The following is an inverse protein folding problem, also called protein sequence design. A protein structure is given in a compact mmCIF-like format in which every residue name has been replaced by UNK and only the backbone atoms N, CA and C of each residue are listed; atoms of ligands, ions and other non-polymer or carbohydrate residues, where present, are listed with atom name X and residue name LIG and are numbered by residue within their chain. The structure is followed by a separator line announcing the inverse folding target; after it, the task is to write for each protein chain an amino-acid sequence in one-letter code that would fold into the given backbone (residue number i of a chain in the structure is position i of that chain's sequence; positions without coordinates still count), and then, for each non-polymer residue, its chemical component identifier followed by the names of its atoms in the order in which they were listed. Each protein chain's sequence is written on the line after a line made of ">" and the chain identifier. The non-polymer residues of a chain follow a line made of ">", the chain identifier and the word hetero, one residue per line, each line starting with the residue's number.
data_IF_641369071461
#
_entry.id   IF_641369071461
#
_cell.length_a   1.000
_cell.length_b   1.000
_cell.length_c   1.000
_cell.angle_alpha   90.00
_cell.angle_beta   90.00
_cell.angle_gamma   90.00
#
_symmetry.space_group_name_H-M   'P 1'
#
loop_
_entity.id
_entity.type
_entity.pdbx_description
1 polymer ?
#
# COMPACT_ATOMS: atom_id res chain seq x y z
N UNK A 1 -3.30 -8.65 0.63
CA UNK A 1 -2.65 -10.06 1.36
C UNK A 1 -2.04 -10.43 -0.15
N UNK A 2 -0.89 -10.81 -0.48
CA UNK A 2 -0.69 -11.39 -1.73
C UNK A 2 -0.71 -13.02 -1.68
N UNK A 3 -1.50 -13.78 -3.14
CA UNK A 3 -2.03 -14.98 -3.33
C UNK A 3 -0.77 -15.94 -2.64
N UNK A 4 0.31 -16.06 -2.71
CA UNK A 4 1.14 -16.75 -2.17
C UNK A 4 0.96 -17.00 -0.78
N UNK A 5 0.82 -15.51 -0.02
CA UNK A 5 0.83 -15.31 1.39
C UNK A 5 -0.26 -16.11 2.09
N UNK A 6 -1.41 -16.18 1.29
CA UNK A 6 -3.21 -16.98 1.41
C UNK A 6 -2.56 -18.94 1.75
N UNK A 7 -1.91 -19.22 0.31
CA UNK A 7 -1.83 -20.51 0.35
C UNK A 7 -0.60 -20.92 1.54
N UNK A 8 0.38 -20.13 1.77
CA UNK A 8 1.10 -21.12 2.85
C UNK A 8 0.72 -20.62 4.02
N UNK A 9 -0.33 -19.43 4.37
CA UNK A 9 -1.08 -19.91 5.49
C UNK A 9 -2.49 -21.12 5.78
N UNK A 10 -3.17 -21.04 4.79
CA UNK A 10 -3.33 -22.19 4.17
C UNK A 10 -3.20 -23.73 4.69
N UNK A 11 -2.04 -23.63 4.04
CA UNK A 11 -1.33 -24.93 4.00
C UNK A 11 -0.65 -24.64 5.22
N UNK A 12 -0.57 -24.04 6.33
CA UNK A 12 0.18 -23.79 7.69
C UNK A 12 -1.14 -24.55 8.44
N UNK A 13 -2.14 -23.71 8.18
CA UNK A 13 -3.44 -24.11 9.10
C UNK A 13 -4.02 -26.08 9.02
N UNK A 14 -3.99 -26.69 7.71
CA UNK A 14 -4.59 -27.88 7.21
C UNK A 14 -3.07 -28.88 7.43
N UNK A 15 -2.09 -28.65 7.26
CA UNK A 15 -1.00 -29.93 7.38
C UNK A 15 -1.27 -30.45 8.56
N UNK A 16 -0.55 -31.79 8.15
CA UNK A 16 -0.91 -33.04 9.26
C UNK A 16 0.83 -33.45 9.35
N UNK A 17 1.52 -33.49 8.77
CA UNK A 17 2.83 -33.89 8.52
C UNK A 17 3.88 -33.11 7.79
N UNK A 18 4.84 -33.15 8.18
CA UNK A 18 6.17 -32.40 7.35
C UNK A 18 6.26 -32.63 6.61
N UNK A 19 6.68 -31.99 5.23
CA UNK A 19 7.00 -31.61 4.02
C UNK A 19 8.05 -31.34 3.37
N UNK A 20 8.01 -30.49 2.28
CA UNK A 20 8.36 -29.73 1.10
C UNK A 20 8.40 -28.35 1.75
N UNK A 21 7.31 -28.34 1.93
CA UNK A 21 6.36 -26.53 2.25
C UNK A 21 6.68 -26.68 3.96
N UNK A 22 6.19 -27.03 4.78
CA UNK A 22 5.69 -27.58 6.38
C UNK A 22 6.88 -27.86 7.14
N UNK A 23 7.42 -27.24 7.75
CA UNK A 23 8.10 -28.07 8.59
C UNK A 23 7.46 -27.71 9.95
N UNK A 24 8.13 -28.54 10.69
CA UNK A 24 7.33 -28.76 12.16
C UNK A 24 8.41 -28.90 13.15
N UNK A 25 8.81 -27.75 14.57
CA UNK A 25 9.59 -27.49 15.48
C UNK A 25 8.88 -27.66 16.84
N UNK A 26 9.62 -28.74 17.37
CA UNK A 26 9.10 -28.83 18.59
C UNK A 26 9.68 -27.81 19.45
N UNK A 27 10.67 -27.28 19.83
CA UNK A 27 11.22 -25.82 20.51
C UNK A 27 11.85 -25.12 19.18
N UNK A 28 12.22 -24.25 19.95
CA UNK A 28 13.29 -23.05 19.66
C UNK A 28 14.49 -22.58 20.96
N UNK A 29 15.28 -22.55 20.88
CA UNK A 29 16.47 -21.90 21.97
C UNK A 29 16.50 -20.07 21.05
N UNK A 30 16.26 -18.99 21.35
CA UNK A 30 16.94 -17.87 20.65
C UNK A 30 17.67 -17.40 21.36
N UNK A 31 18.31 -18.13 22.68
CA UNK A 31 19.80 -17.82 22.57
C UNK A 31 21.10 -19.20 22.82
N UNK A 32 20.45 -20.13 21.84
CA UNK A 32 20.91 -21.07 21.60
C UNK A 32 21.66 -20.91 19.99
N UNK A 33 23.12 -20.48 19.62
CA UNK A 33 23.63 -20.39 18.10
C UNK A 33 22.98 -21.57 16.98
N UNK A 34 23.27 -22.72 17.95
CA UNK A 34 22.79 -24.14 17.58
C UNK A 34 21.48 -24.20 16.51
N UNK A 35 20.59 -23.60 17.55
CA UNK A 35 18.78 -23.20 17.32
C UNK A 35 18.54 -22.92 15.95
N UNK A 36 19.46 -21.44 16.14
CA UNK A 36 19.90 -20.03 15.01
C UNK A 36 20.11 -20.57 13.60
N UNK A 37 21.56 -22.05 13.72
CA UNK A 37 21.69 -22.57 12.98
C UNK A 37 20.72 -23.24 11.89
N UNK A 38 20.22 -23.88 12.64
CA UNK A 38 19.32 -25.00 11.89
C UNK A 38 18.06 -24.02 11.44
N UNK A 39 16.74 -22.99 12.18
CA UNK A 39 16.65 -22.44 11.85
C UNK A 39 16.41 -21.71 10.13
N UNK A 40 18.08 -21.00 10.11
CA UNK A 40 18.20 -20.45 9.15
C UNK A 40 18.79 -21.46 7.92
N UNK A 41 19.26 -22.53 8.09
CA UNK A 41 19.30 -23.48 7.24
C UNK A 41 18.21 -23.83 6.63
N UNK A 42 16.84 -24.03 7.53
CA UNK A 42 15.57 -24.49 6.70
C UNK A 42 14.91 -23.46 6.10
N UNK A 43 15.46 -22.11 6.54
CA UNK A 43 14.64 -20.67 5.89
C UNK A 43 15.59 -20.93 4.58
N UNK A 44 16.43 -20.67 4.57
CA UNK A 44 16.66 -20.33 3.10
C UNK A 44 16.82 -21.52 2.41
N UNK A 45 16.55 -22.73 2.61
CA UNK A 45 16.12 -24.08 2.13
C UNK A 45 14.66 -23.99 1.31
N UNK A 46 14.23 -23.52 2.19
CA UNK A 46 12.30 -23.05 1.85
C UNK A 46 12.49 -21.93 0.40
N UNK A 47 12.69 -21.29 0.83
CA UNK A 47 13.30 -19.95 0.19
C UNK A 47 13.77 -20.45 -1.13
N UNK A 48 15.00 -21.07 -1.60
CA UNK A 48 15.08 -21.41 -2.53
C UNK A 48 14.54 -22.68 -3.31
N UNK A 49 14.02 -23.43 -2.18
CA UNK A 49 12.90 -24.22 -2.88
C UNK A 49 11.21 -24.13 -3.22
N UNK A 50 11.45 -22.77 -3.66
CA UNK A 50 9.57 -21.86 -3.72
C UNK A 50 9.01 -21.63 -2.35
N UNK A 51 9.49 -21.17 -1.38
CA UNK A 51 8.45 -20.73 0.02
C UNK A 51 8.28 -22.13 1.00
N UNK A 52 7.85 -21.72 1.78
CA UNK A 52 6.95 -22.80 2.97
C UNK A 52 6.44 -22.08 4.41
N UNK A 53 6.41 -22.72 5.27
CA UNK A 53 5.98 -22.07 6.50
C UNK A 53 6.89 -23.37 7.38
N UNK A 54 7.35 -22.58 8.32
CA UNK A 54 8.03 -23.35 9.60
C UNK A 54 7.38 -23.09 10.58
N UNK A 55 6.44 -24.12 11.80
CA UNK A 55 5.26 -24.03 12.61
C UNK A 55 6.00 -24.22 14.17
N UNK A 56 6.35 -23.43 14.90
CA UNK A 56 6.87 -23.95 16.27
C UNK A 56 5.76 -24.34 17.03
N UNK A 57 6.28 -25.32 18.25
CA UNK A 57 5.12 -26.03 19.23
C UNK A 57 4.40 -27.25 18.75
N UNK A 58 5.14 -27.50 17.73
CA UNK A 58 4.81 -29.21 16.74
C UNK A 58 5.31 -30.42 17.08
N UNK A 59 5.23 -31.32 17.18
CA UNK A 59 6.01 -32.23 17.26
C UNK A 59 6.31 -33.22 15.93
N UNK A 60 7.15 -33.89 15.63
CA UNK A 60 7.71 -34.70 14.35
C UNK A 60 6.04 -35.68 14.28
N UNK A 61 5.21 -35.66 15.04
CA UNK A 61 4.18 -36.65 15.20
C UNK A 61 2.98 -35.95 14.65
N UNK A 62 2.90 -34.19 14.63
CA UNK A 62 2.10 -33.48 13.98
C UNK A 62 1.34 -33.02 15.44
N UNK A 63 1.26 -33.60 16.47
CA UNK A 63 0.85 -33.40 17.73
C UNK A 63 1.20 -32.17 18.33
N UNK A 64 0.85 -31.16 19.24
CA UNK A 64 1.40 -29.82 19.69
C UNK A 64 2.08 -30.51 20.81
N UNK A 65 3.40 -29.59 21.29
CA UNK A 65 4.23 -29.48 22.50
C UNK A 65 3.89 -28.58 23.27
N UNK A 66 4.59 -28.04 24.57
CA UNK A 66 4.15 -27.38 25.67
C UNK A 66 5.14 -25.48 25.73
N UNK A 67 5.79 -25.61 23.95
CA UNK A 67 6.62 -24.42 23.65
C UNK A 67 5.62 -23.25 23.39
N UNK A 68 6.33 -22.32 24.67
CA UNK A 68 5.81 -20.98 24.46
C UNK A 68 5.70 -19.94 22.90
N UNK A 69 4.62 -20.31 22.30
CA UNK A 69 4.39 -18.93 21.37
C UNK A 69 5.59 -18.03 21.31
N UNK A 70 5.25 -17.06 22.46
CA UNK A 70 5.56 -15.61 22.42
C UNK A 70 7.25 -15.40 22.12
N UNK A 71 8.02 -16.62 22.58
CA UNK A 71 9.21 -16.70 21.99
C UNK A 71 9.86 -16.14 20.68
N UNK A 72 8.38 -16.97 19.47
CA UNK A 72 9.25 -17.23 18.38
C UNK A 72 8.56 -15.41 18.13
N UNK A 73 6.87 -14.92 18.49
CA UNK A 73 6.73 -13.67 18.11
C UNK A 73 7.31 -12.29 18.38
N UNK A 74 7.74 -12.85 19.58
CA UNK A 74 8.56 -11.60 20.67
C UNK A 74 10.07 -11.82 19.61
N UNK A 75 10.43 -12.19 18.55
CA UNK A 75 11.88 -11.60 17.87
C UNK A 75 11.30 -10.93 16.48
N UNK A 76 11.95 -9.36 16.99
CA UNK A 76 12.11 -9.15 16.11
C UNK A 76 12.40 -8.92 14.46
N UNK A 77 11.89 -9.23 13.50
CA UNK A 77 12.04 -9.61 11.93
C UNK A 77 13.61 -9.05 11.59
N UNK A 78 13.87 -7.86 12.21
CA UNK A 78 15.18 -7.44 12.05
C UNK A 78 16.44 -8.56 12.68
N UNK A 79 16.16 -9.02 13.93
CA UNK A 79 17.21 -9.86 14.23
C UNK A 79 17.54 -11.40 13.14
N UNK A 80 16.09 -11.68 12.78
CA UNK A 80 16.52 -12.77 11.48
C UNK A 80 16.91 -12.38 10.67
N UNK A 81 16.94 -11.43 10.13
CA UNK A 81 17.40 -10.92 8.59
C UNK A 81 18.87 -11.14 9.11
N UNK A 82 19.05 -10.28 10.15
CA UNK A 82 21.21 -10.15 10.33
C UNK A 82 21.02 -11.39 10.79
N UNK A 83 20.86 -12.30 11.53
CA UNK A 83 21.31 -13.53 11.35
C UNK A 83 21.51 -14.57 10.38
N UNK A 84 20.50 -14.14 9.29
CA UNK A 84 20.67 -14.53 7.65
C UNK A 84 21.71 -14.11 7.33
N UNK A 85 21.76 -12.97 7.17
CA UNK A 85 22.78 -11.93 6.53
C UNK A 85 24.43 -12.19 7.13
N UNK A 86 24.48 -12.65 8.26
CA UNK A 86 25.55 -12.90 8.65
C UNK A 86 26.61 -14.12 8.65
N UNK A 87 25.29 -15.33 7.73
CA UNK A 87 26.18 -16.22 6.96
C UNK A 87 25.79 -16.57 5.40
N UNK A 88 25.22 -15.57 4.94
CA UNK A 88 25.79 -15.65 3.50
C UNK A 88 25.49 -13.95 2.89
N UNK A 89 25.79 -13.25 3.64
CA UNK A 89 25.74 -11.49 3.28
C UNK A 89 25.10 -11.25 2.26
N UNK A 90 23.31 -12.03 2.33
CA UNK A 90 22.33 -11.36 1.59
C UNK A 90 21.71 -10.42 2.74
N UNK A 91 20.75 -9.54 1.96
CA UNK A 91 19.97 -8.70 3.07
C UNK A 91 18.43 -9.34 2.63
N UNK A 92 18.10 -10.51 2.87
CA UNK A 92 16.74 -11.56 2.92
C UNK A 92 16.08 -10.79 3.75
N UNK A 93 15.00 -10.67 3.30
CA UNK A 93 13.51 -9.70 3.95
C UNK A 93 12.32 -10.69 3.87
N UNK A 94 12.39 -11.67 2.81
CA UNK A 94 11.37 -12.31 2.24
C UNK A 94 10.63 -13.21 3.08
N UNK A 95 10.25 -12.79 4.09
CA UNK A 95 9.53 -13.73 5.23
C UNK A 95 9.14 -12.86 6.14
N UNK A 96 7.98 -13.68 6.88
CA UNK A 96 6.98 -13.02 8.43
C UNK A 96 7.30 -13.31 9.04
N UNK A 97 7.13 -13.14 10.47
CA UNK A 97 6.80 -13.76 11.66
C UNK A 97 5.51 -13.29 12.08
N UNK A 98 4.27 -14.72 11.95
CA UNK A 98 2.93 -14.36 13.09
C UNK A 98 2.59 -15.66 13.66
N UNK A 99 1.49 -15.13 13.95
CA UNK A 99 0.84 -15.95 15.38
C UNK A 99 -0.34 -16.85 14.27
N UNK A 100 -0.41 -18.19 13.98
CA UNK A 100 -1.57 -19.11 13.32
C UNK A 100 -1.86 -20.11 13.98
N UNK A 101 -3.41 -19.88 13.19
CA UNK A 101 -4.42 -20.88 14.30
C UNK A 101 -4.55 -22.34 13.40
N UNK A 102 -3.59 -23.25 13.85
CA UNK A 102 -3.71 -24.78 13.73
C UNK A 102 -4.76 -25.28 14.96
N UNK A 103 -6.11 -26.14 13.99
CA UNK A 103 -6.93 -26.91 14.89
C UNK A 103 -7.80 -26.51 15.86
N UNK A 104 -7.80 -24.99 16.12
CA UNK A 104 -7.77 -23.89 17.51
C UNK A 104 -7.28 -23.82 18.25
N UNK A 105 -5.76 -24.18 17.95
CA UNK A 105 -4.32 -23.84 18.98
C UNK A 105 -4.02 -22.79 17.78
N UNK A 106 -3.38 -21.56 18.68
CA UNK A 106 -2.40 -20.50 17.80
C UNK A 106 -1.31 -20.88 18.13
N UNK A 107 -0.04 -20.87 17.05
CA UNK A 107 0.86 -21.20 17.08
C UNK A 107 1.48 -20.11 16.60
N UNK A 108 3.07 -20.44 16.61
CA UNK A 108 4.17 -18.93 16.27
C UNK A 108 4.53 -19.77 14.85
N UNK A 109 4.12 -19.25 13.55
CA UNK A 109 5.15 -19.51 12.41
C UNK A 109 5.78 -18.56 11.94
N UNK A 110 7.14 -19.01 11.22
CA UNK A 110 7.56 -18.02 10.11
C UNK A 110 7.25 -18.84 8.48
N UNK A 111 6.44 -17.48 7.70
CA UNK A 111 6.21 -18.32 6.53
C UNK A 111 7.46 -17.23 5.36
N UNK A 112 7.79 -17.96 4.92
CA UNK A 112 9.20 -18.07 3.91
C UNK A 112 8.64 -17.98 2.31
N UNK A 113 9.16 -16.58 1.75
CA UNK A 113 8.56 -16.31 0.44
C UNK A 113 9.81 -17.34 -0.70
N UNK A 114 9.27 -17.01 -1.75
CA UNK A 114 10.77 -17.84 -2.74
C UNK A 114 10.93 -16.62 -3.34
N UNK A 115 12.61 -16.87 -3.19
CA UNK A 115 13.66 -16.55 -3.91
C UNK A 115 13.97 -16.36 -5.31
N UNK A 116 14.21 -15.78 -6.21
CA UNK A 116 14.28 -15.70 -7.65
C UNK A 116 15.55 -16.21 -7.58
N UNK A 117 16.49 -16.06 -6.61
CA UNK A 117 18.32 -16.68 -6.86
C UNK A 117 18.69 -17.50 -5.63
N UNK A 118 18.87 -18.63 -5.95
CA UNK A 118 19.22 -19.13 -4.55
C UNK A 118 20.52 -18.61 -4.03
N UNK A 119 20.43 -18.35 -2.76
CA UNK A 119 21.10 -17.65 -1.70
C UNK A 119 22.25 -19.10 -1.21
N UNK A 120 23.02 -18.74 -1.66
CA UNK A 120 24.67 -19.13 -0.50
C UNK A 120 25.06 -19.00 0.57
N UNK A 121 25.46 -19.96 1.69
CA UNK A 121 26.01 -19.71 2.63
C UNK A 121 27.65 -19.20 2.49
N UNK A 122 27.89 -18.07 2.88
CA UNK A 122 29.42 -17.22 2.78
C UNK A 122 30.19 -17.78 4.11
N UNK A 123 29.82 -18.34 4.94
CA UNK A 123 30.12 -18.95 6.38
C UNK A 123 29.51 -20.03 6.63
N UNK A 124 30.43 -20.98 7.61
CA UNK A 124 29.73 -22.24 7.87
C UNK A 124 29.00 -21.75 9.17
N UNK A 125 28.03 -22.55 9.55
CA UNK A 125 26.58 -22.70 10.49
C UNK A 125 27.51 -23.46 11.62
N UNK A 126 27.11 -23.21 13.26
CA UNK A 126 27.92 -23.67 14.17
C UNK A 126 27.21 -25.06 13.84
N UNK A 127 29.08 -25.60 14.85
CA UNK A 127 28.66 -27.59 14.97
C UNK A 127 27.60 -27.66 15.92
N UNK A 128 26.76 -28.86 15.21
CA UNK A 128 25.12 -29.25 16.09
C UNK A 128 25.94 -31.01 16.39
N UNK A 129 25.38 -31.30 17.38
CA UNK A 129 25.48 -32.58 17.32
C UNK A 129 24.73 -33.67 17.18
N UNK A 130 24.87 -34.42 16.16
CA UNK A 130 24.18 -35.30 15.08
C UNK A 130 23.45 -36.84 16.03
N UNK A 131 22.75 -37.34 16.03
CA UNK A 131 22.62 -38.70 16.93
C UNK A 131 23.18 -40.26 17.50
N UNK A 132 24.67 -39.91 15.85
CA UNK A 132 25.88 -39.97 16.88
C UNK A 132 26.95 -39.94 17.49
N UNK A 133 26.90 -38.22 17.96
CA UNK A 133 27.18 -37.82 19.05
C UNK A 133 28.74 -37.06 18.32
N UNK A 134 28.72 -37.16 16.89
CA UNK A 134 29.70 -35.87 16.10
C UNK A 134 29.17 -34.98 15.84
N UNK A 135 29.93 -34.03 15.89
CA UNK A 135 30.01 -32.67 15.79
C UNK A 135 30.61 -32.43 14.54
N UNK A 136 29.00 -31.77 13.63
CA UNK A 136 29.73 -31.32 12.35
C UNK A 136 28.74 -29.93 12.24
N UNK A 137 29.41 -28.90 11.51
CA UNK A 137 28.88 -27.93 11.02
C UNK A 137 27.21 -28.03 10.76
N UNK A 138 26.16 -26.79 11.03
CA UNK A 138 24.79 -27.36 10.24
C UNK A 138 24.73 -27.05 9.21
N UNK A 139 25.42 -26.32 8.15
CA UNK A 139 25.52 -26.33 7.06
C UNK A 139 26.99 -25.73 6.35
N UNK A 140 27.07 -26.12 5.58
CA UNK A 140 29.05 -25.74 4.93
C UNK A 140 29.29 -24.50 4.19
N UNK A 141 30.12 -23.98 4.26
CA UNK A 141 30.52 -22.25 3.19
C UNK A 141 30.44 -22.76 2.01
N UNK A 142 30.06 -22.24 1.01
CA UNK A 142 30.01 -22.53 -0.17
C UNK A 142 28.75 -23.09 -0.51
N UNK A 143 27.82 -23.74 0.14
CA UNK A 143 27.28 -24.79 -0.03
C UNK A 143 25.45 -23.86 -0.18
N UNK A 144 24.73 -24.25 -0.93
CA UNK A 144 23.37 -23.83 -1.30
C UNK A 144 22.69 -24.59 -1.40
N UNK A 145 21.16 -24.35 0.00
CA UNK A 145 20.47 -25.95 0.55
C UNK A 145 19.21 -25.67 -0.31
N UNK A 146 18.74 -26.55 -0.59
CA UNK A 146 17.22 -27.11 -0.98
C UNK A 146 16.72 -27.77 0.22
N UNK A 147 15.00 -27.90 0.29
CA UNK A 147 14.19 -28.50 0.38
C UNK A 147 13.45 -29.76 -0.39
N UNK A 148 13.53 -31.03 0.11
CA UNK A 148 13.66 -32.06 -0.46
C UNK A 148 12.76 -33.29 0.67
N UNK A 149 11.76 -32.89 0.07
CA UNK A 149 10.72 -33.38 1.23
C UNK A 149 10.92 -32.79 2.51
N UNK A 150 10.98 -33.55 3.58
CA UNK A 150 10.86 -32.84 5.12
C UNK A 150 12.35 -32.75 5.21
N UNK A 151 13.48 -32.35 4.35
CA UNK A 151 14.33 -32.45 4.56
C UNK A 151 15.33 -31.21 4.21
N UNK A 152 16.30 -30.37 4.56
CA UNK A 152 17.03 -29.54 4.09
C UNK A 152 18.68 -29.62 3.58
N UNK A 153 18.80 -30.26 2.49
CA UNK A 153 19.90 -30.75 1.41
C UNK A 153 20.33 -29.82 0.80
N UNK A 154 22.22 -30.32 0.51
CA UNK A 154 22.80 -29.37 -0.35
C UNK A 154 21.87 -29.86 -2.01
N UNK A 155 21.75 -28.67 -2.88
CA UNK A 155 21.19 -28.67 -3.75
C UNK A 155 21.65 -29.25 -4.84
N UNK A 156 21.00 -29.89 -5.81
CA UNK A 156 21.50 -30.57 -7.23
C UNK A 156 21.21 -29.54 -8.26
N UNK A 157 22.04 -30.11 -9.48
CA UNK A 157 21.64 -29.44 -10.35
C UNK A 157 20.36 -29.45 -10.89
N UNK A 158 19.42 -30.38 -10.43
CA UNK A 158 17.82 -30.25 -10.52
C UNK A 158 17.32 -28.94 -10.34
N UNK A 159 17.91 -28.63 -8.96
CA UNK A 159 17.08 -27.74 -8.20
C UNK A 159 17.35 -26.48 -8.71
N UNK A 160 18.78 -26.43 -9.62
CA UNK A 160 19.30 -25.33 -9.74
C UNK A 160 18.40 -24.54 -11.09
N UNK A 161 18.42 -26.44 -11.58
CA UNK A 161 17.05 -25.49 -13.01
C UNK A 161 15.81 -25.49 -13.00
N UNK A 162 15.26 -26.09 -11.48
CA UNK A 162 13.55 -25.64 -11.16
C UNK A 162 13.68 -24.15 -10.71
N UNK A 163 14.94 -23.48 -10.25
CA UNK A 163 15.14 -22.36 -9.87
C UNK A 163 14.62 -21.48 -11.28
N UNK A 164 15.67 -21.35 -12.26
CA UNK A 164 15.42 -21.21 -13.17
C UNK A 164 14.33 -21.38 -14.25
N UNK A 165 13.84 -21.96 -14.03
CA UNK A 165 12.59 -22.53 -14.75
C UNK A 165 11.24 -21.70 -14.11
N UNK A 166 11.42 -21.70 -12.53
CA UNK A 166 10.20 -20.97 -11.68
C UNK A 166 10.18 -19.24 -12.60
N UNK A 167 11.87 -19.04 -12.19
CA UNK A 167 11.83 -17.47 -12.97
C UNK A 167 11.51 -16.91 -14.27
N UNK A 168 11.97 -18.12 -15.65
CA UNK A 168 11.71 -17.95 -16.58
C UNK A 168 9.37 -17.92 -16.46
N UNK A 169 9.16 -19.17 -15.90
CA UNK A 169 7.84 -18.97 -15.76
C UNK A 169 7.06 -17.97 -15.29
N UNK A 170 8.01 -17.30 -14.46
CA UNK A 170 7.07 -15.74 -13.86
C UNK A 170 7.33 -15.00 -14.26
N UNK A 171 8.30 -14.59 -15.27
CA UNK A 171 8.77 -14.11 -16.49
C UNK A 171 7.44 -14.42 -17.43
N UNK A 172 7.32 -15.40 -17.90
CA UNK A 172 5.92 -15.41 -19.40
C UNK A 172 5.16 -15.38 -18.91
N UNK A 173 4.54 -15.69 -17.76
CA UNK A 173 3.55 -15.44 -16.99
C UNK A 173 2.87 -13.65 -16.82
N UNK A 174 3.79 -12.68 -16.24
CA UNK A 174 4.11 -11.53 -16.33
C UNK A 174 3.61 -11.17 -18.02
N UNK A 175 4.55 -11.88 -19.27
CA UNK A 175 4.12 -11.35 -20.29
C UNK A 175 3.28 -11.35 -21.05
N UNK A 176 2.81 -12.77 -20.90
CA UNK A 176 1.15 -13.22 -21.12
C UNK A 176 0.20 -12.30 -20.56
N UNK A 177 0.06 -11.72 -19.31
CA UNK A 177 -0.60 -11.04 -18.78
C UNK A 177 -0.97 -9.51 -19.55
N UNK A 178 0.42 -9.21 -19.69
CA UNK A 178 0.65 -7.55 -20.57
C UNK A 178 0.28 -8.02 -22.14
N UNK A 179 0.54 -9.25 -22.82
CA UNK A 179 -0.02 -9.08 -23.86
C UNK A 179 -1.98 -9.40 -24.02
N UNK A 180 -2.48 -10.03 -23.17
CA UNK A 180 -3.92 -10.31 -22.53
C UNK A 180 -4.31 -9.05 -22.80
N UNK A 181 -3.86 -8.00 -22.14
CA UNK A 181 -4.27 -6.81 -21.67
C UNK A 181 -4.49 -5.88 -22.58
N UNK A 182 -3.62 -6.18 -23.50
CA UNK A 182 -3.12 -4.85 -24.58
C UNK A 182 -4.05 -5.88 -26.22
N UNK A 183 -4.44 -7.16 -26.30
CA UNK A 183 -5.17 -7.69 -27.09
C UNK A 183 -6.98 -7.95 -26.85
N UNK A 184 -7.30 -7.95 -25.66
CA UNK A 184 -8.33 -7.30 -25.13
C UNK A 184 -9.68 -5.89 -25.82
N UNK A 185 -8.32 -5.64 -26.00
CA UNK A 185 -8.55 -3.80 -26.67
C UNK A 185 -10.11 -3.81 -27.74
N UNK A 186 -10.61 -3.25 -27.34
CA UNK A 186 -11.62 -3.14 -28.88
C UNK A 186 -11.33 -1.76 -29.24
N UNK A 187 -11.72 -2.17 -30.69
CA UNK A 187 -11.64 -0.66 -31.88
C UNK A 187 -12.21 0.58 -31.03
N UNK A 188 -11.76 1.25 -30.60
CA UNK A 188 -12.44 2.48 -30.11
C UNK A 188 -11.65 2.66 -28.46
N UNK A 189 -11.09 1.85 -28.09
CA UNK A 189 -10.64 1.91 -26.51
C UNK A 189 -8.89 2.84 -26.92
N UNK A 190 -8.88 3.34 -25.87
CA UNK A 190 -7.35 4.04 -25.63
C UNK A 190 -6.44 3.61 -24.59
N UNK A 191 -5.35 3.11 -25.27
CA UNK A 191 -4.56 2.89 -24.61
C UNK A 191 -3.56 3.91 -23.53
N UNK A 192 -3.53 3.78 -22.45
CA UNK A 192 -3.02 4.34 -21.52
C UNK A 192 -1.84 3.93 -20.92
N UNK A 193 -0.51 3.93 -21.52
CA UNK A 193 1.18 3.64 -20.34
C UNK A 193 1.30 4.28 -19.76
N UNK A 194 0.99 3.78 -18.20
CA UNK A 194 1.97 4.92 -17.40
C UNK A 194 2.98 4.35 -16.52
N UNK A 195 4.45 4.84 -16.24
CA UNK A 195 4.62 4.55 -15.67
C UNK A 195 4.73 4.19 -14.55
N UNK A 196 4.94 3.07 -14.41
CA UNK A 196 4.77 2.89 -12.40
C UNK A 196 6.12 3.29 -11.87
N UNK A 197 5.89 4.70 -11.47
CA UNK A 197 7.10 5.25 -10.74
C UNK A 197 6.87 4.72 -8.98
N UNK A 198 7.92 4.46 -8.76
CA UNK A 198 7.85 3.74 -7.78
C UNK A 198 8.53 5.35 -6.90
N UNK A 199 7.77 5.45 -5.92
CA UNK A 199 7.40 6.51 -4.93
C UNK A 199 9.08 7.01 -4.75
N UNK A 200 9.10 8.54 -5.59
CA UNK A 200 10.06 9.36 -5.27
C UNK A 200 9.15 10.43 -5.34
N UNK A 201 8.97 11.42 -4.27
CA UNK A 201 8.24 12.89 -3.88
C UNK A 201 8.56 13.86 -5.00
N UNK A 202 8.52 13.78 -6.36
CA UNK A 202 8.55 14.73 -7.82
C UNK A 202 7.68 14.47 -8.41
N UNK A 203 6.07 15.18 -8.08
CA UNK A 203 4.90 15.38 -8.80
C UNK A 203 5.52 14.95 -10.70
N UNK A 204 4.78 13.94 -11.53
CA UNK A 204 5.14 13.75 -12.51
C UNK A 204 3.96 14.39 -13.17
N UNK A 205 4.68 15.16 -14.10
CA UNK A 205 3.69 16.22 -15.33
C UNK A 205 3.13 15.38 -16.28
N UNK A 206 2.64 13.64 -15.96
CA UNK A 206 1.85 13.51 -16.52
C UNK A 206 0.98 12.21 -16.35
N UNK A 207 -0.36 13.66 -15.94
CA UNK A 207 -1.25 12.70 -15.24
C UNK A 207 -2.35 11.68 -16.09
N UNK A 208 -2.47 10.59 -15.59
CA UNK A 208 -3.96 9.85 -16.30
C UNK A 208 -4.78 10.12 -16.26
N UNK A 209 -5.74 10.35 -16.76
CA UNK A 209 -7.22 10.99 -16.58
C UNK A 209 -7.98 9.93 -16.57
N UNK A 210 -8.50 9.60 -14.78
CA UNK A 210 -9.65 8.82 -14.26
C UNK A 210 -11.09 9.55 -14.48
N UNK A 211 -12.12 8.72 -14.84
CA UNK A 211 -13.66 9.48 -15.01
C UNK A 211 -14.46 8.57 -13.97
N UNK A 212 -14.78 9.54 -12.73
CA UNK A 212 -15.50 8.74 -12.05
C UNK A 212 -16.84 8.98 -12.06
N UNK A 213 -17.70 9.43 -13.40
CA UNK A 213 -19.19 9.29 -13.51
C UNK A 213 -20.18 8.34 -14.34
N UNK A 214 -20.98 8.07 -14.28
CA UNK A 214 -22.24 6.98 -14.82
C UNK A 214 -22.87 7.70 -15.98
N UNK A 215 -22.61 8.90 -16.45
CA UNK A 215 -23.41 9.82 -17.84
C UNK A 215 -22.36 9.96 -18.78
N UNK A 216 -22.49 9.71 -19.61
CA UNK A 216 -22.13 9.62 -21.30
C UNK A 216 -21.44 10.88 -21.82
N UNK A 217 -22.53 11.90 -21.77
CA UNK A 217 -22.94 12.98 -22.17
C UNK A 217 -22.51 14.50 -21.25
N UNK A 218 -22.04 13.86 -20.17
CA UNK A 218 -21.58 14.60 -18.98
C UNK A 218 -20.41 15.77 -19.60
N UNK A 219 -19.75 17.10 -19.29
CA UNK A 219 -18.83 18.09 -20.08
C UNK A 219 -17.75 17.17 -19.26
N UNK A 220 -16.85 17.13 -19.04
CA UNK A 220 -15.55 17.01 -18.57
C UNK A 220 -15.56 18.31 -18.01
N UNK A 221 -15.99 17.79 -16.48
CA UNK A 221 -15.39 18.86 -15.44
C UNK A 221 -14.15 19.05 -14.68
N UNK A 222 -12.85 19.64 -14.76
CA UNK A 222 -11.74 19.49 -14.40
C UNK A 222 -11.72 20.62 -13.44
N UNK A 223 -11.28 20.21 -11.79
CA UNK A 223 -10.69 20.64 -10.84
C UNK A 223 -8.73 20.93 -10.93
N UNK A 224 -8.71 21.30 -12.40
CA UNK A 224 -6.79 21.84 -12.46
C UNK A 224 -6.84 22.86 -11.75
N UNK A 225 -6.22 22.82 -10.61
CA UNK A 225 -5.89 23.98 -9.57
C UNK A 225 -7.07 24.85 -9.00
N UNK A 226 -7.59 24.64 -7.93
CA UNK A 226 -8.71 25.22 -7.41
C UNK A 226 -8.08 26.90 -7.28
N UNK A 227 -6.96 27.30 -7.49
CA UNK A 227 -6.36 28.42 -7.06
C UNK A 227 -6.60 29.27 -8.57
N UNK A 228 -6.61 28.71 -10.19
CA UNK A 228 -6.88 29.20 -11.13
C UNK A 228 -8.46 29.24 -11.06
N UNK A 229 -9.21 28.71 -11.00
CA UNK A 229 -10.61 28.49 -11.46
C UNK A 229 -11.50 29.68 -10.27
N UNK A 230 -11.00 29.70 -8.87
CA UNK A 230 -11.47 30.09 -8.09
C UNK A 230 -9.87 31.47 -7.00
N UNK A 231 -9.48 32.02 -8.44
CA UNK A 231 -8.51 33.16 -7.67
C UNK A 231 -8.91 33.73 -6.74
N UNK A 232 -9.73 34.27 -6.06
CA UNK A 232 -10.17 35.20 -5.11
C UNK A 232 -10.61 34.80 -3.89
N UNK A 233 -9.73 34.27 -2.80
CA UNK A 233 -10.14 34.62 -1.58
C UNK A 233 -11.19 35.54 -1.35
N UNK A 234 -11.57 35.60 -0.03
CA UNK A 234 -13.03 36.54 0.35
C UNK A 234 -12.33 37.92 0.49
N UNK A 235 -10.91 38.68 1.10
CA UNK A 235 -10.70 39.81 0.80
C UNK A 235 -9.94 40.18 -0.55
N UNK A 236 -9.56 39.51 -1.52
CA UNK A 236 -9.23 39.69 -2.70
C UNK A 236 -10.51 39.75 -3.75
N UNK A 237 -11.65 39.42 -3.99
CA UNK A 237 -12.68 39.37 -4.18
C UNK A 237 -13.32 41.14 -3.76
N UNK A 238 -13.39 41.28 -2.76
CA UNK A 238 -14.08 42.83 -2.26
C UNK A 238 -12.95 43.85 -3.05
N UNK A 239 -11.18 43.27 -3.17
CA UNK A 239 -10.81 44.38 -3.70
C UNK A 239 -11.31 44.48 -4.96
N UNK A 240 -11.04 43.42 -5.56
CA UNK A 240 -11.38 43.30 -7.12
C UNK A 240 -12.46 43.91 -7.73
N UNK A 241 -13.88 43.74 -7.09
CA UNK A 241 -15.31 44.66 -7.17
C UNK A 241 -14.63 46.07 -6.76
N UNK A 242 -14.23 46.68 -5.79
CA UNK A 242 -14.07 47.88 -5.44
C UNK A 242 -13.15 48.71 -6.54
N UNK A 243 -12.35 48.15 -6.59
CA UNK A 243 -11.43 48.48 -8.09
C UNK A 243 -11.76 48.47 -9.18
N UNK A 244 -12.72 47.66 -9.62
CA UNK A 244 -13.57 48.04 -11.27
C UNK A 244 -14.97 48.61 -10.55
N UNK A 245 -15.27 48.96 -9.37
CA UNK A 245 -16.29 50.02 -9.37
C UNK A 245 -15.65 51.37 -9.38
N UNK A 246 -14.67 51.67 -9.19
CA UNK A 246 -13.57 52.79 -9.69
C UNK A 246 -14.61 54.32 -8.42
N UNK A 247 -14.66 54.00 -7.66
CA UNK A 247 -14.87 54.90 -6.03
C UNK A 247 -16.85 54.72 -6.84
N UNK A 248 -17.68 54.27 -7.64
CA UNK A 248 -18.98 54.91 -7.51
C UNK A 248 -20.03 53.93 -6.25
N UNK A 249 -18.99 53.31 -5.52
CA UNK A 249 -19.79 52.29 -4.28
C UNK A 249 -18.89 51.57 -3.66
N UNK A 250 -18.48 51.71 -2.65
CA UNK A 250 -17.76 50.82 -1.60
C UNK A 250 -18.21 49.43 -1.26
N UNK A 251 -17.68 48.38 -1.41
CA UNK A 251 -18.37 47.10 -0.68
C UNK A 251 -17.35 46.32 -0.05
N UNK A 252 -17.65 45.93 1.33
CA UNK A 252 -17.04 45.14 2.26
C UNK A 252 -17.73 43.90 2.08
N UNK A 253 -16.73 43.18 3.04
CA UNK A 253 -16.97 41.53 3.69
C UNK A 253 -18.11 40.80 3.67
N UNK A 254 -18.74 41.66 4.38
CA UNK A 254 -19.73 41.85 4.88
C UNK A 254 -21.21 42.10 3.77
N UNK A 255 -20.78 42.55 2.40
CA UNK A 255 -21.86 42.99 1.50
C UNK A 255 -21.71 41.60 0.80
N UNK A 256 -20.84 40.69 0.84
CA UNK A 256 -20.46 39.41 0.00
C UNK A 256 -21.48 38.38 1.10
N UNK A 257 -21.33 38.29 1.73
CA UNK A 257 -22.12 37.34 2.49
C UNK A 257 -23.36 37.74 2.77
N UNK A 258 -23.76 38.98 2.60
CA UNK A 258 -25.49 39.39 2.76
C UNK A 258 -26.09 38.65 0.99
N UNK A 259 -25.31 38.97 -0.28
CA UNK A 259 -25.64 38.44 -1.48
C UNK A 259 -25.47 37.34 -1.42
N UNK A 260 -24.46 36.53 -0.74
CA UNK A 260 -24.82 34.92 -0.94
C UNK A 260 -25.90 34.55 -0.12
N UNK A 261 -25.84 34.92 0.74
CA UNK A 261 -27.16 34.60 1.40
C UNK A 261 -28.72 34.69 1.15
N UNK A 262 -29.07 35.83 0.04
CA UNK A 262 -30.30 36.44 -0.44
C UNK A 262 -30.04 35.53 -1.07
N UNK A 263 -29.30 35.13 -2.27
CA UNK A 263 -29.75 34.03 -3.52
C UNK A 263 -28.66 32.79 -3.49
N UNK A 264 -29.00 32.10 -2.06
CA UNK A 264 -28.52 31.17 -1.60
C UNK A 264 -27.04 30.30 -2.91
N UNK A 265 -25.60 31.33 -2.53
CA UNK A 265 -24.79 30.72 -3.11
C UNK A 265 -23.71 30.31 -2.68
N UNK A 266 -23.52 29.49 -2.37
CA UNK A 266 -22.84 28.59 -1.87
C UNK A 266 -22.54 26.83 -2.52
N UNK A 267 -21.21 26.40 -2.18
CA UNK A 267 -20.66 25.37 -3.08
C UNK A 267 -21.56 24.42 -3.36
N UNK A 268 -22.69 23.80 -2.74
CA UNK A 268 -23.58 22.74 -3.89
C UNK A 268 -24.96 23.69 -4.56
N UNK A 269 -24.99 24.71 -4.50
CA UNK A 269 -26.30 25.11 -5.25
C UNK A 269 -25.58 26.40 -6.57
N UNK A 270 -24.38 26.64 -6.50
CA UNK A 270 -23.62 27.17 -7.23
C UNK A 270 -22.31 27.06 -7.50
N UNK A 271 -21.73 26.01 -7.88
CA UNK A 271 -20.53 25.63 -7.45
C UNK A 271 -19.42 26.19 -8.33
N UNK A 272 -20.09 26.86 -9.29
CA UNK A 272 -19.04 27.89 -10.73
C UNK A 272 -18.40 29.01 -9.86
N UNK A 273 -19.52 29.28 -8.91
CA UNK A 273 -19.11 30.53 -8.49
C UNK A 273 -18.18 30.38 -6.84
N UNK A 274 -18.71 29.54 -6.21
CA UNK A 274 -17.75 29.12 -4.67
C UNK A 274 -17.13 27.71 -4.64
N UNK A 275 -16.04 27.83 -4.17
CA UNK A 275 -15.33 26.42 -4.02
C UNK A 275 -14.64 26.66 -2.35
N UNK A 276 -15.23 25.41 -2.53
CA UNK A 276 -14.58 25.17 -0.40
C UNK A 276 -14.13 23.68 -0.57
N UNK A 277 -12.71 23.39 -0.34
CA UNK A 277 -12.13 21.96 -0.74
C UNK A 277 -12.73 21.37 0.85
N UNK A 278 -12.80 22.19 2.06
CA UNK A 278 -13.13 21.60 3.10
C UNK A 278 -13.61 21.94 3.70
N UNK A 279 -14.08 21.34 4.91
CA UNK A 279 -15.56 22.60 5.92
C UNK A 279 -14.80 23.54 6.89
N UNK A 280 -13.11 23.35 7.31
CA UNK A 280 -12.40 24.13 7.93
C UNK A 280 -11.90 25.25 7.54
N UNK A 281 -11.84 24.83 5.92
CA UNK A 281 -11.20 26.28 5.08
C UNK A 281 -12.07 27.32 4.43
N UNK A 282 -11.16 28.42 4.26
CA UNK A 282 -12.49 29.90 3.89
C UNK A 282 -12.76 29.33 2.54
N UNK A 283 -13.77 29.79 1.97
CA UNK A 283 -14.38 29.89 0.71
C UNK A 283 -13.28 30.53 -0.61
N UNK A 284 -13.11 30.07 -1.50
CA UNK A 284 -12.73 30.64 -2.58
C UNK A 284 -13.85 31.17 -3.98
N UNK A 285 -13.12 32.41 -4.31
CA UNK A 285 -14.69 32.89 -5.26
C UNK A 285 -13.76 33.10 -6.60
N UNK A 286 -14.61 32.97 -7.70
CA UNK A 286 -14.33 32.41 -9.16
C UNK A 286 -14.39 33.85 -10.10
N UNK A 287 -13.82 34.16 -11.18
CA UNK A 287 -14.12 35.51 -11.68
C UNK A 287 -15.54 35.56 -12.57
N UNK A 288 -16.22 34.59 -12.97
CA UNK A 288 -17.66 34.80 -12.84
C UNK A 288 -18.49 35.39 -11.87
N UNK A 289 -18.18 34.83 -10.81
CA UNK A 289 -18.65 35.80 -9.41
C UNK A 289 -18.71 37.10 -9.10
N UNK A 290 -17.36 37.61 -9.67
CA UNK A 290 -16.92 38.76 -9.18
C UNK A 290 -17.76 39.91 -10.43
N UNK A 291 -17.81 39.21 -11.69
CA UNK A 291 -18.41 39.93 -12.80
C UNK A 291 -20.16 39.74 -12.73
N UNK A 292 -20.69 38.84 -12.11
CA UNK A 292 -21.91 38.86 -12.39
C UNK A 292 -22.72 39.49 -10.61
N UNK A 293 -21.40 40.10 -9.96
CA UNK A 293 -21.98 40.83 -8.87
C UNK A 293 -21.92 42.30 -9.96
N UNK A 294 -21.34 42.81 -10.60
CA UNK A 294 -20.89 44.07 -11.07
C UNK A 294 -22.07 44.33 -12.11
N UNK A 295 -22.53 42.97 -12.91
CA UNK A 295 -23.48 42.80 -13.95
C UNK A 295 -24.60 43.29 -12.85
N UNK A 296 -24.97 42.61 -12.05
CA UNK A 296 -25.97 42.95 -11.21
C UNK A 296 -26.45 44.45 -10.14
N UNK A 297 -25.17 44.92 -9.99
CA UNK A 297 -25.15 46.29 -9.69
C UNK A 297 -25.66 47.24 -10.89
N UNK A 298 -24.69 47.08 -12.60
CA UNK A 298 -25.42 47.56 -13.33
C UNK A 298 -26.88 47.68 -13.88
N UNK A 299 -27.75 46.74 -13.23
CA UNK A 299 -29.28 46.61 -13.61
C UNK A 299 -29.34 47.37 -12.42
N UNK A 300 -29.11 47.19 -11.12
CA UNK A 300 -29.75 47.47 -10.16
C UNK A 300 -28.66 48.05 -9.04
N UNK A 301 -29.19 49.95 -8.92
CA UNK A 301 -27.99 50.65 -8.20
C UNK A 301 -28.17 50.11 -6.58
N UNK A 302 -29.67 50.00 -6.24
CA UNK A 302 -29.95 49.46 -4.89
C UNK A 302 -29.21 48.11 -4.37
N UNK A 303 -29.17 47.47 -5.56
CA UNK A 303 -28.52 45.77 -5.52
C UNK A 303 -28.06 45.37 -3.83
N UNK A 304 -26.95 46.15 -3.66
CA UNK A 304 -26.51 46.10 -2.50
C UNK A 304 -27.15 46.40 -1.28
N UNK A 305 -27.60 47.38 -1.06
CA UNK A 305 -28.57 47.33 -0.25
C UNK A 305 -29.83 46.93 0.01
N UNK A 306 -30.48 46.62 -0.99
CA UNK A 306 -31.49 45.40 -0.61
C UNK A 306 -31.24 44.32 -0.48
N UNK A 307 -29.42 43.85 -0.82
CA UNK A 307 -29.15 42.42 -0.29
C UNK A 307 -28.52 42.36 1.23
N UNK A 308 -28.34 43.84 1.78
CA UNK A 308 -28.27 43.45 3.58
C UNK A 308 -29.40 43.99 4.24
N UNK A 309 -30.23 44.94 3.56
CA UNK A 309 -32.42 44.70 4.01
C UNK A 309 -32.64 42.92 4.54
N UNK A 310 -32.67 42.37 3.35
CA UNK A 310 -33.09 40.84 3.17
C UNK A 310 -32.18 39.86 4.78
N UNK A 311 -31.35 40.47 5.16
CA UNK A 311 -30.67 39.65 5.95
C UNK A 311 -31.17 40.44 7.24
N UNK A 312 -31.47 41.68 7.25
CA UNK A 312 -31.81 42.35 8.39
C UNK A 312 -33.69 41.80 8.82
N UNK A 313 -34.13 41.33 7.52
CA UNK A 313 -35.69 41.17 7.96
C UNK A 313 -35.43 39.48 7.98
N UNK A 314 -34.40 38.92 7.79
CA UNK A 314 -34.40 37.42 8.04
C UNK A 314 -34.12 37.19 9.37
N UNK A 315 -33.07 38.15 9.92
CA UNK A 315 -33.09 38.58 11.56
C UNK A 315 -34.36 38.59 12.90
N UNK A 316 -35.27 39.29 11.94
CA UNK A 316 -36.43 39.85 12.66
C UNK A 316 -37.25 38.76 12.65
N UNK A 317 -36.98 37.95 11.75
CA UNK A 317 -38.29 36.94 11.87
C UNK A 317 -38.23 35.44 12.57
N UNK A 318 -36.96 35.29 13.07
CA UNK A 318 -36.68 34.35 13.74
C UNK A 318 -36.45 34.74 15.52
N UNK A 319 -36.65 35.95 15.68
CA UNK A 319 -36.94 36.72 17.08
C UNK A 319 -38.23 36.71 17.49
#
# INVERSE_FOLDING_TARGET
>A
MTKEKQRLLELAQTATKEGRQVDFKERFDPLSPQDWARIIKDVIAMANSGGGVILFGIKDDGSYSNFDRNTIIGIDPAVVADKISSYTREDFSEFEILEITRKKRRLAGILIFSTPTPIVFTRAGTDVTEDKGKQKPAFVKGSVYFRHGAKSEPGTTSDIKSVIDRVVSRIKKSWLQGIRKVASIQEGEEVIVSRKETATTTIPTQRVLGKIVTNKDAPSFRLENPREVWPFRTKELVAEINERLDGEKTITIHDILCIRRRHNINENTKPDYVYKPYQDLSPRYSVPFASWILGSYKKSQKFFDEAREYIKKSKSRHE
#
